data_IF_483856874097
#
_entry.id   IF_483856874097
#
_cell.length_a   1.000
_cell.length_b   1.000
_cell.length_c   1.000
_cell.angle_alpha   90.00
_cell.angle_beta   90.00
_cell.angle_gamma   90.00
#
_symmetry.space_group_name_H-M   'P 1'
#
loop_
_entity.id
_entity.type
_entity.pdbx_description
1 polymer ?
#
# COMPACT_ATOMS: atom_id res chain seq x y z
N UNK A 1 -4.69 -9.58 -11.10
CA UNK A 1 -4.47 -9.84 -9.46
C UNK A 1 -5.77 -10.67 -9.08
N UNK A 2 -6.87 -10.55 -9.04
CA UNK A 2 -8.48 -11.24 -8.32
C UNK A 2 -8.22 -12.51 -8.52
N UNK A 3 -8.09 -13.27 -10.00
CA UNK A 3 -8.00 -14.94 -9.92
C UNK A 3 -6.98 -15.29 -9.15
N UNK A 4 -5.79 -15.00 -8.91
CA UNK A 4 -4.90 -15.62 -8.27
C UNK A 4 -5.33 -15.49 -6.89
N UNK A 5 -5.73 -13.88 -6.09
CA UNK A 5 -5.80 -14.38 -4.66
C UNK A 5 -7.02 -15.12 -4.29
N UNK A 6 -8.33 -15.89 -5.46
CA UNK A 6 -8.99 -16.52 -5.49
C UNK A 6 -8.71 -17.60 -5.00
N UNK A 7 -7.87 -17.78 -6.18
CA UNK A 7 -7.26 -19.53 -6.30
C UNK A 7 -6.22 -19.97 -4.68
N UNK A 8 -5.50 -18.90 -3.98
CA UNK A 8 -5.28 -19.25 -2.80
C UNK A 8 -5.96 -19.27 -1.54
N UNK A 9 -7.04 -18.88 -1.84
CA UNK A 9 -7.65 -18.12 -0.57
C UNK A 9 -8.26 -19.63 0.49
N UNK A 10 -8.15 -21.12 -0.48
CA UNK A 10 -8.47 -22.23 0.48
C UNK A 10 -6.78 -22.24 1.09
N UNK A 11 -5.92 -21.93 0.55
CA UNK A 11 -4.16 -22.56 1.53
C UNK A 11 -3.73 -21.58 2.83
N UNK A 12 -4.75 -20.20 2.93
CA UNK A 12 -4.32 -19.07 3.62
C UNK A 12 -5.11 -18.84 4.28
N UNK A 13 -5.14 -18.73 5.31
CA UNK A 13 -6.38 -18.14 7.22
C UNK A 13 -6.97 -16.61 6.36
N UNK A 14 -5.69 -15.76 6.08
CA UNK A 14 -6.10 -14.26 6.02
C UNK A 14 -5.25 -14.07 4.86
N UNK A 15 -6.05 -13.27 3.63
CA UNK A 15 -5.84 -12.37 2.42
C UNK A 15 -5.73 -11.13 2.99
N UNK A 16 -4.70 -10.22 2.90
CA UNK A 16 -4.69 -8.70 2.90
C UNK A 16 -4.47 -8.05 1.55
N UNK A 17 -5.54 -7.17 1.20
CA UNK A 17 -5.55 -6.41 -0.31
C UNK A 17 -5.80 -5.07 -0.58
N UNK A 18 -4.62 -4.60 -0.91
CA UNK A 18 -4.86 -2.89 -1.14
C UNK A 18 -4.55 -2.47 -2.30
N UNK A 19 -5.10 -1.44 -2.42
CA UNK A 19 -4.92 -0.35 -3.82
C UNK A 19 -3.63 1.07 -3.23
N UNK A 20 -2.98 1.00 -3.71
CA UNK A 20 -2.17 2.25 -3.61
C UNK A 20 -2.38 3.16 -4.98
N UNK A 21 -2.83 4.44 -4.23
CA UNK A 21 -3.02 5.24 -4.76
C UNK A 21 -2.53 6.56 -4.47
N UNK A 22 -1.24 6.87 -4.28
CA UNK A 22 -0.47 7.99 -4.43
C UNK A 22 0.83 7.67 -5.44
N UNK A 23 0.42 9.67 -6.23
CA UNK A 23 1.93 9.93 -6.66
C UNK A 23 2.70 11.28 -6.14
N UNK A 24 3.79 10.93 -6.11
CA UNK A 24 4.80 12.06 -5.56
C UNK A 24 5.11 12.81 -6.64
N UNK A 25 5.13 13.70 -6.33
CA UNK A 25 5.49 15.16 -7.13
C UNK A 25 6.97 14.62 -7.72
N UNK A 26 8.18 13.76 -6.88
CA UNK A 26 8.87 13.46 -7.58
C UNK A 26 8.79 12.19 -8.71
N UNK A 27 8.33 11.56 -8.63
CA UNK A 27 7.63 10.47 -9.85
C UNK A 27 7.32 11.21 -11.48
N UNK A 28 8.49 10.65 -12.06
CA UNK A 28 8.67 11.02 -13.61
C UNK A 28 7.13 11.11 -14.23
N UNK A 29 6.80 12.28 -15.08
CA UNK A 29 5.66 11.90 -15.59
C UNK A 29 3.99 12.89 -15.18
N UNK A 30 3.47 13.19 -16.62
CA UNK A 30 2.28 13.97 -16.27
C UNK A 30 1.29 12.88 -15.10
N UNK A 31 0.77 14.24 -14.65
CA UNK A 31 -0.08 14.12 -13.27
C UNK A 31 -1.42 12.71 -13.62
N UNK A 32 -1.73 13.07 -14.65
CA UNK A 32 -3.21 12.44 -15.72
C UNK A 32 -2.51 10.91 -15.84
N UNK A 33 -1.75 10.39 -15.03
CA UNK A 33 -1.62 9.11 -15.94
C UNK A 33 -1.47 8.28 -14.26
N UNK A 34 -1.35 8.91 -13.53
CA UNK A 34 -1.56 8.46 -11.79
C UNK A 34 -0.79 7.73 -11.60
N UNK A 35 -0.30 6.79 -10.29
CA UNK A 35 1.02 6.30 -10.18
C UNK A 35 1.16 5.42 -10.90
N UNK A 36 2.72 5.33 -11.11
CA UNK A 36 3.02 3.98 -12.26
C UNK A 36 3.50 2.65 -11.53
N UNK A 37 3.37 1.53 -12.12
CA UNK A 37 3.48 0.25 -11.62
C UNK A 37 4.77 0.34 -10.75
N UNK A 38 4.91 -0.34 -9.63
CA UNK A 38 5.80 -0.13 -8.67
C UNK A 38 6.40 0.82 -7.97
N UNK A 39 5.76 2.46 -8.17
CA UNK A 39 5.84 3.07 -7.45
C UNK A 39 5.41 3.71 -6.09
N UNK A 40 4.85 2.41 -5.51
CA UNK A 40 4.48 1.96 -3.80
C UNK A 40 6.21 1.70 -3.46
N UNK A 41 6.76 0.73 -4.18
CA UNK A 41 8.00 -0.11 -3.58
C UNK A 41 9.05 1.68 -2.40
N UNK A 42 8.90 2.25 -3.36
CA UNK A 42 10.06 3.52 -2.40
C UNK A 42 9.42 4.06 -1.25
N UNK A 43 7.84 3.84 -1.15
CA UNK A 43 6.93 4.19 0.61
C UNK A 43 7.27 3.10 1.30
N UNK A 44 6.97 1.95 0.85
CA UNK A 44 7.30 0.72 1.61
C UNK A 44 8.56 -0.22 2.14
N UNK A 45 9.57 1.22 1.55
CA UNK A 45 10.96 1.09 2.30
C UNK A 45 11.48 2.44 3.19
N UNK A 46 10.23 3.48 3.51
CA UNK A 46 11.01 4.48 3.78
C UNK A 46 11.43 5.57 3.25
N UNK A 47 11.66 5.35 1.67
CA UNK A 47 12.59 5.85 0.95
C UNK A 47 12.30 7.96 1.36
N UNK A 48 11.29 8.52 1.49
CA UNK A 48 10.97 9.72 1.80
C UNK A 48 11.57 10.13 3.40
N UNK A 49 11.80 9.08 4.12
CA UNK A 49 12.83 9.18 5.30
C UNK A 49 14.42 9.47 5.14
N UNK A 50 14.71 8.65 4.07
CA UNK A 50 15.92 8.24 4.27
C UNK A 50 16.30 9.67 2.94
N UNK A 51 15.61 10.55 2.81
CA UNK A 51 15.88 11.78 1.53
C UNK A 51 15.08 12.94 1.81
N UNK A 52 15.17 12.96 3.13
CA UNK A 52 13.44 14.66 3.16
C UNK A 52 13.49 15.64 2.27
N UNK A 53 14.45 15.65 1.68
CA UNK A 53 14.82 17.40 1.29
C UNK A 53 13.75 16.77 -0.25
N UNK A 54 13.32 15.48 -0.66
CA UNK A 54 13.12 15.73 -2.10
C UNK A 54 11.77 15.30 -2.27
N UNK A 55 10.86 14.69 -0.72
CA UNK A 55 9.71 14.12 -0.46
C UNK A 55 9.04 15.48 0.18
N UNK A 56 7.83 15.01 0.10
CA UNK A 56 6.52 16.48 0.64
C UNK A 56 5.86 15.68 2.16
N UNK A 57 5.24 16.42 2.54
CA UNK A 57 5.18 15.94 3.75
C UNK A 57 3.87 14.59 3.74
N UNK A 58 3.35 14.66 2.77
CA UNK A 58 2.47 13.96 2.35
C UNK A 58 3.06 12.34 1.50
N UNK A 59 4.18 12.62 0.87
CA UNK A 59 4.99 11.70 0.94
C UNK A 59 5.39 10.72 1.90
N UNK A 60 6.01 11.71 2.84
CA UNK A 60 6.37 10.84 4.20
C UNK A 60 4.96 10.27 4.95
N UNK A 61 4.25 10.79 4.73
CA UNK A 61 3.00 10.44 5.51
C UNK A 61 2.38 9.06 4.59
N UNK A 62 2.59 8.83 3.85
CA UNK A 62 2.30 7.40 2.71
C UNK A 62 3.21 6.78 3.14
N UNK A 63 5.11 7.28 3.29
CA UNK A 63 5.36 6.05 3.72
C UNK A 63 5.47 5.55 5.48
N UNK A 64 4.96 6.56 5.91
CA UNK A 64 4.89 5.98 7.50
C UNK A 64 3.87 4.98 7.48
N UNK A 65 3.02 5.09 6.18
CA UNK A 65 1.53 4.30 7.09
C UNK A 65 2.18 3.14 5.43
N UNK A 66 3.07 2.97 4.62
CA UNK A 66 3.08 1.70 4.38
C UNK A 66 3.91 1.23 5.13
N UNK A 67 5.24 1.80 5.91
CA UNK A 67 5.75 0.94 7.17
C UNK A 67 4.99 0.57 8.29
N UNK A 68 4.13 1.35 8.51
CA UNK A 68 2.98 0.47 9.40
C UNK A 68 2.10 -0.68 8.90
N UNK A 69 1.83 -0.10 8.01
CA UNK A 69 0.77 -1.72 7.26
C UNK A 69 1.78 -2.78 7.12
N UNK A 70 3.10 -2.74 6.66
CA UNK A 70 4.19 -3.79 6.63
C UNK A 70 4.27 -4.45 8.00
N UNK A 71 4.74 -3.14 8.79
CA UNK A 71 5.38 -3.67 10.19
C UNK A 71 4.18 -4.62 11.40
N UNK A 72 3.21 -4.35 11.21
CA UNK A 72 1.93 -4.42 11.56
C UNK A 72 1.48 -6.13 11.02
N UNK A 73 1.71 -6.22 9.76
CA UNK A 73 1.20 -7.53 9.15
C UNK A 73 2.47 -8.59 9.87
N UNK A 74 3.80 -8.05 9.89
CA UNK A 74 4.96 -9.02 9.77
C UNK A 74 4.74 -9.04 11.52
N UNK A 75 4.63 -8.49 12.74
CA UNK A 75 4.41 -9.15 13.35
C UNK A 75 2.97 -9.75 14.15
N UNK A 76 2.07 -9.26 13.73
CA UNK A 76 1.03 -9.81 13.97
C UNK A 76 -0.23 -10.66 12.70
N UNK A 77 0.56 -11.00 11.71
CA UNK A 77 -0.50 -11.20 10.88
C UNK A 77 -1.52 -10.20 9.92
N UNK A 78 -1.76 -9.18 10.76
CA UNK A 78 -2.91 -8.44 10.34
C UNK A 78 -2.18 -6.98 10.15
N UNK A 79 -2.76 -6.32 8.96
CA UNK A 79 -1.97 -4.83 8.60
C UNK A 79 -2.60 -3.76 9.26
N UNK A 80 -3.48 -4.02 9.54
CA UNK A 80 -4.49 -2.82 10.69
C UNK A 80 -5.56 -3.37 11.57
N UNK A 81 -5.91 -2.80 12.94
CA UNK A 81 -7.43 -3.57 13.27
C UNK A 81 -8.63 -3.61 12.61
N UNK A 82 -8.88 -2.32 11.52
CA UNK A 82 -10.05 -2.39 10.88
C UNK A 82 -9.76 -2.75 9.40
N UNK A 83 -9.16 -3.20 9.03
CA UNK A 83 -8.63 -4.09 8.11
C UNK A 83 -9.34 -5.23 7.84
N UNK A 84 -10.35 -5.67 6.79
CA UNK A 84 -10.90 -7.08 6.99
C UNK A 84 -10.21 -7.80 5.84
N UNK A 85 -10.02 -9.06 6.10
CA UNK A 85 -9.47 -10.21 5.35
C UNK A 85 -10.23 -10.60 3.56
N UNK A 86 -9.87 -10.55 3.02
CA UNK A 86 -10.19 -10.64 1.20
C UNK A 86 -11.16 -11.57 1.63
N UNK A 87 -12.62 -11.34 0.99
CA UNK A 87 -13.82 -12.84 1.47
C UNK A 87 -14.11 -12.94 -0.22
N UNK A 88 -13.64 -12.42 -1.23
CA UNK A 88 -13.32 -12.96 -2.63
C UNK A 88 -14.35 -11.75 -2.86
N UNK A 89 -15.20 -10.74 -2.38
CA UNK A 89 -15.55 -9.20 -2.77
C UNK A 89 -14.28 -7.99 -2.81
N UNK A 90 -14.48 -7.16 -4.03
CA UNK A 90 -14.26 -6.20 -4.27
C UNK A 90 -14.44 -4.79 -2.91
N UNK A 91 -15.33 -5.28 -1.99
CA UNK A 91 -15.29 -4.32 -1.04
C UNK A 91 -14.35 -4.39 0.31
N UNK A 92 -13.61 -5.33 -0.06
CA UNK A 92 -12.82 -5.69 1.32
C UNK A 92 -11.18 -5.20 1.01
N UNK A 93 -11.06 -4.60 0.13
CA UNK A 93 -9.87 -4.21 -0.57
C UNK A 93 -9.90 -2.44 0.62
N UNK A 94 -8.49 -2.19 1.10
CA UNK A 94 -8.15 -0.94 1.42
C UNK A 94 -7.47 0.30 1.19
N UNK A 95 -7.27 1.54 1.12
CA UNK A 95 -6.60 2.15 0.19
C UNK A 95 -5.12 2.86 0.76
N UNK A 96 -4.14 3.05 0.28
CA UNK A 96 -3.03 3.51 0.65
C UNK A 96 -3.38 4.60 -0.17
N UNK A 97 -3.32 5.57 0.16
CA UNK A 97 -3.55 7.19 -0.64
C UNK A 97 -3.60 8.42 0.93
N UNK A 98 -3.33 9.52 0.37
CA UNK A 98 -3.85 10.71 1.08
C UNK A 98 -5.18 10.91 1.39
N UNK A 99 -5.65 11.80 2.60
CA UNK A 99 -6.65 12.03 2.98
C UNK A 99 -7.52 12.75 1.93
#
# INVERSE_FOLDING_TARGET
LLIFFTRIRESLDHQYLFFFNHQSEMDPGPKFMGPKHASEVKFQFGRPFSIPERFTDEDRNISAMSLNVIGNYTRNGKPDENWKPYNGSIETYSYIQSE
#
